data_IF_879455572178
#
_entry.id   IF_879455572178
#
_cell.length_a   1.000
_cell.length_b   1.000
_cell.length_c   1.000
_cell.angle_alpha   90.00
_cell.angle_beta   90.00
_cell.angle_gamma   90.00
#
_symmetry.space_group_name_H-M   'P 1'
#
loop_
_entity.id
_entity.type
_entity.pdbx_description
1 polymer ?
#
# COMPACT_ATOMS: atom_id res chain seq x y z
N UNK A 1 44.31 -14.26 -25.73
CA UNK A 1 43.98 -14.07 -24.53
C UNK A 1 43.53 -15.75 -23.61
N UNK A 2 44.14 -15.95 -22.93
CA UNK A 2 43.61 -17.05 -22.08
C UNK A 2 43.17 -16.66 -20.60
N UNK A 3 41.63 -16.96 -20.26
CA UNK A 3 41.25 -16.55 -19.19
C UNK A 3 41.36 -18.00 -18.04
N UNK A 4 41.52 -17.75 -17.20
CA UNK A 4 41.91 -18.76 -16.01
C UNK A 4 41.13 -18.54 -14.97
N UNK A 5 40.04 -19.74 -14.68
CA UNK A 5 39.00 -20.24 -14.00
C UNK A 5 39.35 -19.83 -12.48
N UNK A 6 38.25 -19.51 -11.71
CA UNK A 6 38.71 -19.33 -10.21
C UNK A 6 38.87 -20.53 -9.62
N UNK A 7 39.64 -21.02 -8.50
CA UNK A 7 40.08 -22.39 -7.95
C UNK A 7 39.06 -21.86 -6.63
N UNK A 8 38.26 -21.04 -6.07
CA UNK A 8 37.79 -20.93 -4.85
C UNK A 8 36.74 -21.59 -4.84
N UNK A 9 36.60 -22.36 -4.39
CA UNK A 9 35.43 -23.46 -3.29
C UNK A 9 34.28 -22.46 -3.12
N UNK A 10 33.30 -22.92 -2.94
CA UNK A 10 32.06 -22.13 -2.55
C UNK A 10 32.28 -22.26 -0.90
N UNK A 11 32.32 -20.92 -0.35
CA UNK A 11 32.46 -20.56 1.21
C UNK A 11 30.70 -20.29 1.72
N UNK A 12 30.22 -21.39 2.57
CA UNK A 12 29.07 -21.13 3.09
C UNK A 12 29.27 -20.88 4.42
N UNK A 13 28.41 -20.16 4.57
CA UNK A 13 28.34 -19.44 6.55
C UNK A 13 26.89 -20.17 6.88
N UNK A 14 26.75 -20.57 8.34
CA UNK A 14 25.48 -20.72 8.69
C UNK A 14 25.31 -19.95 9.87
N UNK A 15 24.40 -19.49 10.07
CA UNK A 15 24.06 -18.83 11.24
C UNK A 15 22.67 -18.86 11.66
N UNK A 16 22.04 -18.35 13.05
CA UNK A 16 21.15 -18.84 13.57
C UNK A 16 20.43 -17.30 13.74
N UNK A 17 18.77 -17.65 13.29
CA UNK A 17 18.34 -16.17 13.17
C UNK A 17 17.16 -16.58 14.72
N UNK A 18 17.28 -16.38 15.48
CA UNK A 18 16.37 -15.87 16.78
C UNK A 18 15.09 -14.95 16.68
N UNK A 19 13.84 -15.46 15.89
CA UNK A 19 12.72 -14.83 15.78
C UNK A 19 11.79 -14.69 16.67
N UNK A 20 11.81 -13.33 17.73
CA UNK A 20 10.36 -13.39 18.62
C UNK A 20 9.31 -13.85 18.10
N UNK A 21 8.54 -14.37 18.38
CA UNK A 21 7.03 -14.93 17.95
C UNK A 21 6.48 -13.60 18.07
N UNK A 22 5.75 -13.56 16.39
CA UNK A 22 4.53 -12.11 16.13
C UNK A 22 3.57 -12.39 17.68
N UNK A 23 3.31 -11.17 17.74
CA UNK A 23 2.13 -11.39 18.77
C UNK A 23 0.74 -11.29 17.60
N UNK A 24 -0.07 -11.90 17.66
CA UNK A 24 -1.11 -12.13 16.67
C UNK A 24 -2.31 -11.01 16.56
N UNK A 25 -2.04 -10.07 17.10
CA UNK A 25 -3.17 -9.05 17.28
C UNK A 25 -2.03 -7.92 16.47
N UNK A 26 -2.16 -7.96 15.29
CA UNK A 26 -2.06 -6.60 14.33
C UNK A 26 -2.11 -5.08 15.99
N UNK A 27 -1.46 -4.00 15.87
CA UNK A 27 -1.20 -2.88 16.91
C UNK A 27 -2.75 -2.16 15.59
N UNK A 28 -2.22 -2.40 14.84
CA UNK A 28 -2.77 -1.19 13.24
C UNK A 28 -3.67 -2.30 12.47
N UNK A 29 -4.68 -1.26 12.58
CA UNK A 29 -5.77 -2.79 11.38
C UNK A 29 -6.14 -1.95 10.45
N UNK A 30 -5.93 -1.83 9.42
CA UNK A 30 -5.84 -0.95 8.01
C UNK A 30 -7.21 -1.74 7.10
N UNK A 31 -8.48 -0.76 6.78
CA UNK A 31 -9.38 -1.34 5.92
C UNK A 31 -9.59 -0.31 4.44
N UNK A 32 -9.37 -1.01 3.20
CA UNK A 32 -10.27 -0.19 1.83
C UNK A 32 -11.30 0.10 2.28
N UNK A 33 -12.15 1.21 1.96
CA UNK A 33 -13.51 1.26 1.88
C UNK A 33 -13.71 1.55 0.42
N UNK A 34 -14.27 1.11 -0.59
CA UNK A 34 -15.03 1.43 -1.76
C UNK A 34 -14.40 0.94 -2.92
N UNK A 35 -15.09 1.35 -3.92
CA UNK A 35 -14.22 0.69 -5.24
C UNK A 35 -13.06 1.67 -5.55
N UNK A 36 -12.08 1.81 -5.35
CA UNK A 36 -10.36 2.09 -5.13
C UNK A 36 -10.38 2.33 -7.28
N UNK A 37 -10.86 3.45 -7.33
CA UNK A 37 -10.65 4.00 -8.99
C UNK A 37 -9.17 5.02 -8.97
N UNK A 38 -8.52 4.94 -10.25
CA UNK A 38 -7.18 5.93 -10.52
C UNK A 38 -7.32 7.71 -10.39
N UNK A 39 -9.22 7.76 -10.37
CA UNK A 39 -9.27 9.28 -10.74
C UNK A 39 -9.15 10.05 -9.11
N UNK A 40 -9.59 9.17 -7.94
CA UNK A 40 -9.69 9.91 -7.00
C UNK A 40 -8.59 9.77 -6.07
N UNK A 41 -8.26 10.26 -5.09
CA UNK A 41 -7.57 10.23 -3.38
C UNK A 41 -8.43 8.71 -2.69
N UNK A 42 -7.95 8.11 -2.53
CA UNK A 42 -8.34 6.56 -2.08
C UNK A 42 -8.57 7.23 -0.15
N UNK A 43 -9.30 7.14 -0.07
CA UNK A 43 -10.12 6.58 1.54
C UNK A 43 -9.79 5.49 1.97
N UNK A 44 -8.52 5.76 2.88
CA UNK A 44 -8.06 4.46 3.87
C UNK A 44 -8.42 4.53 5.76
N UNK A 45 -9.48 3.60 5.53
CA UNK A 45 -10.05 3.68 7.25
C UNK A 45 -8.92 2.62 7.85
N UNK A 46 -8.31 2.93 8.73
CA UNK A 46 -7.62 2.34 9.93
C UNK A 46 -8.10 2.67 11.43
N UNK A 47 -7.78 1.28 12.01
CA UNK A 47 -7.89 1.33 13.58
C UNK A 47 -6.84 0.99 14.45
N UNK A 48 -6.62 1.43 15.84
CA UNK A 48 -5.10 1.43 16.47
C UNK A 48 -5.56 0.41 17.53
N UNK A 49 -4.93 -0.25 18.24
CA UNK A 49 -5.05 -0.91 19.76
C UNK A 49 -5.26 0.21 20.62
N UNK A 50 -5.64 0.50 21.90
CA UNK A 50 -5.95 1.30 22.94
C UNK A 50 -4.73 1.37 23.62
N UNK A 51 -3.75 0.88 23.38
CA UNK A 51 -2.25 1.12 23.78
C UNK A 51 -1.29 1.38 22.67
N UNK A 52 -1.63 1.57 21.60
CA UNK A 52 -0.68 1.95 20.52
C UNK A 52 -0.84 3.50 20.61
N UNK A 53 0.73 3.97 20.58
CA UNK A 53 1.00 5.56 20.51
C UNK A 53 1.22 5.79 18.95
N UNK A 54 0.98 6.56 18.35
CA UNK A 54 0.85 6.97 17.18
C UNK A 54 2.15 8.38 17.01
N UNK A 55 2.79 8.26 16.32
CA UNK A 55 3.83 9.38 16.07
C UNK A 55 3.37 10.45 15.12
N UNK A 56 3.25 11.49 14.94
CA UNK A 56 3.49 12.65 13.86
C UNK A 56 3.92 12.32 12.31
N UNK A 57 5.41 11.30 12.39
CA UNK A 57 6.15 10.83 11.88
C UNK A 57 5.35 9.72 11.55
N UNK A 58 4.92 8.85 11.27
CA UNK A 58 3.59 7.60 11.39
C UNK A 58 3.21 7.49 9.83
N UNK A 59 3.15 7.23 9.10
CA UNK A 59 2.48 6.75 7.46
C UNK A 59 2.15 5.76 7.21
N UNK A 60 1.20 5.62 6.17
CA UNK A 60 0.84 4.60 5.58
C UNK A 60 1.48 4.77 4.60
N UNK A 61 1.81 3.64 3.85
CA UNK A 61 2.61 3.17 2.05
C UNK A 61 1.48 2.12 1.89
N UNK A 62 0.84 2.54 0.36
CA UNK A 62 0.60 1.88 -0.87
C UNK A 62 1.76 0.85 -1.48
N UNK A 63 1.79 -0.58 -1.56
CA UNK A 63 2.78 -1.08 -1.89
C UNK A 63 2.04 -1.91 -3.09
N UNK A 64 3.23 -2.56 -3.82
CA UNK A 64 2.57 -3.71 -4.76
C UNK A 64 2.91 -5.07 -4.12
N UNK A 65 1.88 -5.98 -4.30
CA UNK A 65 1.95 -7.28 -3.94
C UNK A 65 3.63 -7.57 -4.06
N UNK A 66 4.28 -8.03 -3.14
CA UNK A 66 5.95 -8.95 -2.97
C UNK A 66 6.94 -7.49 -2.91
N UNK A 67 6.68 -6.68 -2.29
CA UNK A 67 7.41 -5.44 -1.59
C UNK A 67 8.96 -6.35 -1.17
N UNK A 68 9.71 -5.71 -1.10
CA UNK A 68 10.96 -6.10 -0.68
C UNK A 68 11.53 -5.55 0.34
N UNK A 69 11.14 -3.88 0.23
CA UNK A 69 12.07 -2.89 1.36
C UNK A 69 10.86 -1.80 1.56
N UNK A 70 10.82 -1.04 3.04
CA UNK A 70 10.19 -0.12 3.37
C UNK A 70 9.73 0.88 2.54
N UNK A 71 10.79 1.29 1.67
CA UNK A 71 10.71 2.83 0.87
C UNK A 71 10.81 1.89 -0.93
N UNK A 72 9.84 1.23 -0.84
CA UNK A 72 9.14 0.51 -2.35
C UNK A 72 7.60 0.82 -2.58
N UNK A 73 7.30 1.95 -1.50
CA UNK A 73 6.41 2.44 -1.85
C UNK A 73 5.98 2.76 -3.01
N UNK A 74 4.45 2.87 -3.81
CA UNK A 74 3.83 3.68 -4.76
C UNK A 74 3.16 4.84 -4.39
N UNK A 75 3.12 4.75 -3.26
CA UNK A 75 2.22 6.38 -2.45
C UNK A 75 2.75 6.14 -1.01
N UNK A 76 2.07 7.29 -0.68
CA UNK A 76 2.62 6.68 1.03
C UNK A 76 1.99 8.44 1.28
N UNK A 77 1.04 8.58 2.74
CA UNK A 77 0.88 9.23 3.44
C UNK A 77 0.90 9.53 4.82
N UNK A 78 1.43 10.67 5.21
CA UNK A 78 1.82 10.76 6.53
C UNK A 78 0.41 10.46 7.42
N UNK A 79 0.00 10.24 8.24
CA UNK A 79 -0.91 9.81 8.71
C UNK A 79 -1.60 11.16 10.29
N UNK A 80 -0.24 12.12 10.42
CA UNK A 80 -0.88 12.75 11.46
C UNK A 80 -1.20 14.06 10.81
N UNK A 81 -0.93 14.53 9.42
CA UNK A 81 -1.31 15.75 8.45
C UNK A 81 -2.41 15.57 7.75
N UNK A 82 -2.66 14.25 7.60
CA UNK A 82 -3.92 13.76 6.52
C UNK A 82 -5.11 13.21 7.40
N UNK A 83 -5.54 13.47 8.30
CA UNK A 83 -6.68 13.06 8.89
C UNK A 83 -7.35 13.59 8.61
N UNK A 84 -8.83 12.80 8.26
CA UNK A 84 -10.03 13.38 7.37
C UNK A 84 -11.27 13.14 8.52
N UNK A 85 -11.06 12.14 9.24
CA UNK A 85 -11.95 11.95 10.50
C UNK A 85 -11.49 11.04 11.20
N UNK A 86 -11.89 11.21 12.62
CA UNK A 86 -11.80 10.19 13.88
C UNK A 86 -12.31 10.36 14.40
N UNK A 87 -13.35 9.06 14.79
CA UNK A 87 -14.27 8.70 15.18
C UNK A 87 -14.45 6.97 15.76
N UNK A 88 -14.77 6.91 17.33
CA UNK A 88 -14.64 6.01 17.98
C UNK A 88 -13.40 5.06 17.60
N UNK A 89 -11.85 5.31 17.83
CA UNK A 89 -10.97 4.49 17.44
C UNK A 89 -11.09 4.35 15.60
N UNK A 90 -11.88 4.74 14.95
CA UNK A 90 -11.31 4.29 13.19
C UNK A 90 -10.91 6.15 12.85
N UNK A 91 -9.84 5.95 12.52
CA UNK A 91 -9.72 7.04 11.66
C UNK A 91 -9.33 6.85 10.07
N UNK A 92 -9.72 8.30 9.46
CA UNK A 92 -9.39 7.77 8.20
C UNK A 92 -8.15 9.16 7.10
N UNK A 93 -7.60 8.44 6.07
CA UNK A 93 -6.65 9.46 5.07
C UNK A 93 -6.69 9.07 4.10
N UNK A 94 -7.01 10.23 3.51
CA UNK A 94 -6.84 9.86 1.88
C UNK A 94 -5.34 9.86 1.53
N UNK A 95 -4.67 8.81 0.45
CA UNK A 95 -3.89 8.73 -0.02
C UNK A 95 -3.76 9.27 -1.73
N UNK A 96 -3.04 9.55 -2.34
CA UNK A 96 -2.86 10.18 -3.70
C UNK A 96 -2.80 8.94 -4.24
N UNK A 97 -3.00 8.79 -5.50
CA UNK A 97 -2.86 7.49 -6.60
C UNK A 97 -3.35 7.62 -8.02
N UNK A 98 -2.97 8.81 -8.74
CA UNK A 98 -3.24 9.16 -10.05
C UNK A 98 -2.07 8.71 -10.65
N UNK A 99 -0.86 8.89 -10.26
CA UNK A 99 0.07 8.44 -10.43
C UNK A 99 0.34 6.43 -10.72
N UNK A 100 -0.09 6.17 -9.95
CA UNK A 100 -0.21 4.61 -10.01
C UNK A 100 -0.41 4.04 -11.22
N UNK A 101 0.15 3.19 -12.14
CA UNK A 101 0.00 2.67 -13.55
C UNK A 101 -1.00 1.41 -13.30
N UNK A 102 -2.36 1.75 -14.44
CA UNK A 102 -3.23 0.89 -14.74
C UNK A 102 -3.06 -0.61 -14.75
N UNK A 103 -2.61 -1.34 -13.61
CA UNK A 103 -1.97 -2.44 -14.17
C UNK A 103 -3.17 -3.60 -13.14
N UNK A 104 -2.87 -4.75 -13.53
CA UNK A 104 -3.90 -6.16 -12.92
C UNK A 104 -3.34 -6.26 -11.80
N UNK A 105 -2.21 -5.40 -11.41
CA UNK A 105 -1.41 -5.67 -10.15
C UNK A 105 -2.19 -5.76 -8.56
N UNK A 106 -1.51 -6.31 -7.99
CA UNK A 106 -2.36 -6.68 -6.60
C UNK A 106 -1.75 -5.76 -5.47
N UNK A 107 -1.94 -4.75 -4.56
CA UNK A 107 -1.41 -3.58 -3.65
C UNK A 107 -1.91 -4.00 -2.46
N UNK A 108 -1.42 -3.79 -1.44
CA UNK A 108 -1.54 -3.96 -0.07
C UNK A 108 -1.05 -2.35 0.48
N UNK A 109 -1.77 -2.32 1.73
CA UNK A 109 -1.56 -0.97 2.21
C UNK A 109 -0.15 -1.48 3.89
N UNK A 110 0.59 -0.85 4.33
CA UNK A 110 1.47 -0.67 5.39
C UNK A 110 1.38 0.31 6.08
N UNK A 111 0.90 -0.05 7.36
CA UNK A 111 1.26 1.47 8.44
C UNK A 111 2.68 1.23 9.11
N UNK A 112 3.45 2.48 8.76
CA UNK A 112 4.89 2.08 9.68
C UNK A 112 5.06 3.19 10.51
N UNK A 113 5.50 2.57 11.97
CA UNK A 113 5.63 3.37 12.90
C UNK A 113 6.91 3.98 12.79
N UNK A 114 7.20 5.48 12.91
CA UNK A 114 8.11 5.90 13.34
C UNK A 114 8.79 5.60 14.65
N UNK A 115 8.24 5.56 15.54
CA UNK A 115 8.42 5.54 17.07
C UNK A 115 8.89 3.46 17.36
N UNK A 116 8.27 3.18 16.44
CA UNK A 116 8.89 1.48 16.58
C UNK A 116 9.61 1.20 15.50
N UNK A 117 10.13 2.23 14.73
CA UNK A 117 10.92 1.80 13.32
C UNK A 117 10.45 0.47 12.74
N UNK A 118 9.46 0.27 12.46
CA UNK A 118 8.23 -1.36 12.38
C UNK A 118 7.23 -0.44 11.67
N UNK A 119 6.84 -2.05 10.98
CA UNK A 119 5.85 -2.08 9.86
C UNK A 119 4.47 -2.48 11.35
N UNK A 120 3.51 -1.69 11.83
CA UNK A 120 2.79 -2.07 13.00
C UNK A 120 1.20 -2.58 12.51
N UNK A 121 1.15 -2.67 11.11
CA UNK A 121 -0.45 -3.08 10.41
C UNK A 121 -0.27 -3.44 8.45
N UNK A 122 -0.51 -4.58 8.33
CA UNK A 122 -0.79 -4.70 7.30
C UNK A 122 -2.15 -4.92 6.83
N UNK A 123 -2.59 -4.24 5.20
CA UNK A 123 -3.93 -4.59 5.13
C UNK A 123 -3.97 -6.21 4.24
N UNK A 124 -4.79 -6.75 3.78
CA UNK A 124 -5.40 -7.87 3.28
C UNK A 124 -4.82 -7.30 1.52
N UNK A 125 -4.38 -8.08 0.87
CA UNK A 125 -4.32 -7.20 -0.73
C UNK A 125 -5.79 -7.14 -1.28
N UNK A 126 -5.23 -6.07 -2.05
CA UNK A 126 -6.91 -5.82 -2.95
C UNK A 126 -6.13 -5.33 -4.22
N UNK A 127 -7.09 -5.27 -5.32
CA UNK A 127 -6.75 -4.63 -6.90
C UNK A 127 -7.66 -2.89 -6.75
N UNK A 128 -6.33 -2.38 -7.49
CA UNK A 128 -7.00 -0.68 -8.00
C UNK A 128 -7.77 -1.16 -9.65
N UNK A 129 -8.89 -1.01 -9.71
CA UNK A 129 -9.46 -0.46 -10.47
C UNK A 129 -9.23 0.10 -12.01
N UNK A 130 -8.74 -0.05 -12.94
CA UNK A 130 -8.11 0.34 -14.38
C UNK A 130 -9.67 1.36 -14.74
N UNK A 131 -9.34 2.78 -15.34
CA UNK A 131 -10.30 3.33 -15.62
C UNK A 131 -10.83 2.48 -16.68
N UNK A 132 -12.27 2.51 -16.21
CA UNK A 132 -13.19 2.16 -17.41
C UNK A 132 -13.57 3.71 -17.95
N UNK A 133 -13.07 3.61 -19.10
CA UNK A 133 -13.82 4.55 -19.98
C UNK A 133 -14.84 4.39 -20.76
N UNK A 134 -16.06 4.48 -20.24
CA UNK A 134 -17.11 4.60 -20.72
C UNK A 134 -16.80 5.11 -22.22
N UNK A 135 -16.91 4.37 -23.55
CA UNK A 135 -17.08 5.02 -24.54
C UNK A 135 -17.89 5.89 -24.62
N UNK A 136 -18.31 7.26 -24.66
CA UNK A 136 -19.91 7.81 -25.15
C UNK A 136 -20.25 7.25 -26.75
N UNK A 137 -21.16 6.93 -26.52
CA UNK A 137 -22.17 6.66 -28.12
C UNK A 137 -21.83 7.84 -28.57
N UNK A 138 -21.31 7.44 -30.30
CA UNK A 138 -21.74 8.76 -30.84
C UNK A 138 -22.96 9.61 -30.71
N UNK A 139 -22.99 10.71 -30.66
CA UNK A 139 -24.77 11.19 -30.94
C UNK A 139 -25.10 10.76 -32.88
N UNK A 140 -25.88 9.54 -32.35
CA UNK A 140 -26.45 9.36 -33.73
C UNK A 140 -27.04 10.26 -34.27
N UNK A 141 -27.10 10.59 -35.84
CA UNK A 141 -27.35 11.16 -36.63
C UNK A 141 -28.73 11.24 -36.93
N UNK A 142 -29.47 12.70 -36.87
CA UNK A 142 -30.63 12.43 -36.89
C UNK A 142 -31.55 12.33 -38.35
N UNK A 143 -31.69 11.42 -39.40
CA UNK A 143 -31.85 11.53 -40.92
C UNK A 143 -33.15 12.61 -40.19
N UNK A 144 -33.32 13.50 -41.66
CA UNK A 144 -34.20 14.18 -42.13
C UNK A 144 -35.15 13.61 -42.36
N UNK A 145 -36.46 13.76 -41.80
CA UNK A 145 -38.01 13.44 -42.59
C UNK A 145 -38.17 13.98 -43.59
N UNK A 146 -38.33 13.46 -44.67
CA UNK A 146 -39.07 14.14 -45.90
C UNK A 146 -40.84 13.80 -45.66
#
# INVERSE_FOLDING_TARGET
MMYTISDHKPVSGTFDLEVKPVVFIPMITLMHEGLWTTENDILISYSSTPDFLSSPWDWIGLYKVGLRHINDYVSFVWVGDNQVSSNDGLNQVYINVNNIPETEDQFLLCYYSNSLQSVAGISNPFKIQPRVILQEDPPGEAQPQI
#
